data_IF_941171337561
#
_entry.id   IF_941171337561
#
_cell.length_a   1.000
_cell.length_b   1.000
_cell.length_c   1.000
_cell.angle_alpha   90.00
_cell.angle_beta   90.00
_cell.angle_gamma   90.00
#
_symmetry.space_group_name_H-M   'P 1'
#
loop_
_entity.id
_entity.type
_entity.pdbx_description
1 polymer ?
#
# COMPACT_ATOMS: atom_id res chain seq x y z
N UNK A 1 -23.47 20.77 14.15
CA UNK A 1 -23.03 21.75 14.90
C UNK A 1 -22.80 21.59 16.31
N UNK A 2 -20.65 21.75 16.11
CA UNK A 2 -20.76 21.32 17.10
C UNK A 2 -20.75 22.08 18.47
N UNK A 3 -21.62 22.04 19.72
CA UNK A 3 -21.65 23.02 21.04
C UNK A 3 -20.61 22.75 22.05
N UNK A 4 -19.52 23.41 21.79
CA UNK A 4 -18.47 23.19 22.84
C UNK A 4 -17.11 23.15 22.40
N UNK A 5 -16.22 23.52 23.04
CA UNK A 5 -14.73 23.51 22.96
C UNK A 5 -14.40 21.83 22.68
N UNK A 6 -15.14 20.85 22.07
CA UNK A 6 -14.53 19.46 21.66
C UNK A 6 -13.21 19.51 20.82
N UNK A 7 -12.60 18.81 21.18
CA UNK A 7 -10.78 18.87 20.79
C UNK A 7 -11.10 17.66 19.70
N UNK A 8 -11.19 17.89 18.34
CA UNK A 8 -11.33 16.67 17.51
C UNK A 8 -10.35 15.92 17.35
N UNK A 9 -10.04 14.24 17.20
CA UNK A 9 -8.82 13.83 17.26
C UNK A 9 -9.43 12.81 16.35
N UNK A 10 -7.65 12.07 15.93
CA UNK A 10 -7.58 11.06 14.87
C UNK A 10 -8.24 11.35 13.42
N UNK A 11 -8.73 10.52 12.91
CA UNK A 11 -9.79 10.19 11.79
C UNK A 11 -10.75 11.42 11.83
N UNK A 12 -11.48 12.00 12.85
CA UNK A 12 -12.71 12.97 12.34
C UNK A 12 -11.68 14.38 12.49
N UNK A 13 -10.78 14.75 13.00
CA UNK A 13 -9.82 15.72 12.73
C UNK A 13 -9.56 16.07 10.86
N UNK A 14 -9.03 14.74 10.38
CA UNK A 14 -8.79 14.71 9.11
C UNK A 14 -10.11 14.82 8.11
N UNK A 15 -11.39 14.50 8.65
CA UNK A 15 -12.05 14.63 8.05
C UNK A 15 -13.36 16.27 8.27
N UNK A 16 -13.15 16.73 9.51
CA UNK A 16 -13.52 18.26 9.97
C UNK A 16 -12.31 19.48 9.01
N UNK A 17 -11.14 19.15 9.10
CA UNK A 17 -10.01 20.00 8.27
C UNK A 17 -10.38 20.14 6.65
N UNK A 18 -10.43 18.42 6.15
CA UNK A 18 -11.26 18.54 4.47
C UNK A 18 -12.81 19.14 4.38
N UNK A 19 -14.09 19.12 5.51
CA UNK A 19 -15.32 19.38 5.52
C UNK A 19 -16.00 18.69 5.06
N UNK A 20 -15.36 17.36 5.28
CA UNK A 20 -16.15 16.05 5.43
C UNK A 20 -17.10 15.88 6.55
N UNK A 21 -18.27 15.91 6.47
CA UNK A 21 -19.20 15.20 7.52
C UNK A 21 -18.37 14.02 8.07
N UNK A 22 -18.80 13.64 9.48
CA UNK A 22 -17.66 12.86 10.28
C UNK A 22 -18.74 11.49 9.62
N UNK A 23 -20.00 11.18 9.52
CA UNK A 23 -20.54 9.86 9.05
C UNK A 23 -20.01 9.84 7.37
N UNK A 24 -19.59 10.68 6.90
CA UNK A 24 -19.33 10.58 5.67
C UNK A 24 -18.02 10.48 4.91
N UNK A 25 -16.80 10.14 6.08
CA UNK A 25 -15.18 9.86 5.85
C UNK A 25 -15.02 8.56 5.15
N UNK A 26 -16.09 7.84 5.60
CA UNK A 26 -15.64 6.18 4.70
C UNK A 26 -16.22 6.39 3.49
N UNK A 27 -17.56 6.67 3.48
CA UNK A 27 -17.79 6.78 2.12
C UNK A 27 -17.18 7.56 0.72
N UNK A 28 -16.45 8.44 1.19
CA UNK A 28 -15.87 9.50 0.71
C UNK A 28 -14.17 9.30 0.42
N UNK A 29 -13.92 8.65 1.71
CA UNK A 29 -13.01 7.73 0.96
C UNK A 29 -12.88 6.81 -0.06
N UNK A 30 -13.67 6.07 -0.12
CA UNK A 30 -14.52 4.90 -0.84
C UNK A 30 -15.02 5.16 -2.37
N UNK A 31 -15.40 6.22 -2.96
CA UNK A 31 -15.57 7.40 -4.07
C UNK A 31 -14.37 8.19 -4.43
N UNK A 32 -13.75 7.91 -3.85
CA UNK A 32 -12.33 8.72 -3.92
C UNK A 32 -11.50 7.62 -4.84
N UNK A 33 -11.31 6.51 -4.25
CA UNK A 33 -11.19 5.41 -4.68
C UNK A 33 -11.68 4.82 -6.20
N UNK A 34 -12.92 4.52 -6.12
CA UNK A 34 -13.57 4.04 -6.87
C UNK A 34 -13.39 5.03 -8.25
N UNK A 35 -13.38 6.53 -8.04
CA UNK A 35 -12.93 7.28 -8.82
C UNK A 35 -11.60 7.04 -9.93
N UNK A 36 -10.90 7.22 -8.89
CA UNK A 36 -9.08 6.56 -9.27
C UNK A 36 -9.51 5.95 -9.73
N UNK A 37 -9.70 4.39 -9.91
CA UNK A 37 -9.85 2.80 -10.66
C UNK A 37 -10.23 3.73 -11.89
N UNK A 38 -11.62 4.26 -11.81
CA UNK A 38 -12.12 4.20 -12.97
C UNK A 38 -10.91 5.23 -13.61
N UNK A 39 -10.63 6.17 -13.65
CA UNK A 39 -9.75 7.10 -13.94
C UNK A 39 -8.70 6.15 -14.91
N UNK A 40 -7.75 5.62 -13.89
CA UNK A 40 -6.56 4.54 -14.70
C UNK A 40 -7.45 3.79 -15.78
N UNK A 41 -8.37 2.86 -15.22
CA UNK A 41 -9.11 2.33 -16.92
C UNK A 41 -9.25 2.73 -17.63
N UNK A 42 -9.53 4.26 -17.41
CA UNK A 42 -10.15 4.93 -19.17
C UNK A 42 -8.85 5.45 -19.53
N UNK A 43 -7.85 5.98 -18.80
CA UNK A 43 -6.32 6.29 -19.00
C UNK A 43 -6.05 4.96 -20.34
N UNK A 44 -6.01 3.69 -19.47
CA UNK A 44 -5.44 2.87 -20.01
C UNK A 44 -6.44 1.95 -21.45
N UNK A 45 -7.57 2.52 -21.34
CA UNK A 45 -8.18 2.67 -22.57
C UNK A 45 -8.34 3.39 -24.08
N UNK A 46 -7.80 4.81 -23.39
CA UNK A 46 -7.41 5.81 -24.75
C UNK A 46 -5.69 5.83 -25.19
N UNK A 47 -4.91 4.97 -23.93
CA UNK A 47 -3.45 4.95 -24.34
C UNK A 47 -3.73 3.84 -25.45
N UNK A 48 -4.81 2.71 -25.32
CA UNK A 48 -4.78 1.68 -26.47
C UNK A 48 -5.62 2.12 -27.63
N UNK A 49 -7.16 3.07 -27.71
CA UNK A 49 -6.95 3.67 -28.93
C UNK A 49 -5.74 4.52 -29.48
N UNK A 50 -5.19 5.11 -28.49
CA UNK A 50 -4.08 6.42 -29.28
C UNK A 50 -2.90 5.19 -30.18
N UNK A 51 -2.76 4.00 -29.49
CA UNK A 51 -1.71 3.30 -30.92
C UNK A 51 -2.57 2.58 -31.89
N UNK A 52 -3.17 2.28 -31.11
CA UNK A 52 -4.23 1.83 -33.15
C UNK A 52 -4.42 3.09 -34.00
N UNK A 53 -4.61 4.51 -33.62
CA UNK A 53 -4.95 5.20 -34.32
C UNK A 53 -3.89 5.98 -34.88
N UNK A 54 -2.49 5.98 -34.00
CA UNK A 54 -1.13 6.55 -34.37
C UNK A 54 -0.14 5.27 -35.31
N UNK A 55 -1.30 3.75 -35.48
CA UNK A 55 -0.30 2.80 -36.63
C UNK A 55 -1.50 3.06 -37.53
N UNK A 56 -2.94 3.22 -37.92
CA UNK A 56 -3.65 3.69 -38.71
C UNK A 56 -3.41 4.92 -39.39
N UNK A 57 -2.49 5.89 -39.00
CA UNK A 57 -2.09 7.24 -39.57
C UNK A 57 -0.47 7.36 -39.96
N UNK A 58 -0.17 6.06 -39.87
CA UNK A 58 1.47 5.89 -39.86
C UNK A 58 2.50 6.65 -39.35
N UNK A 59 2.11 7.35 -38.13
CA UNK A 59 2.86 7.77 -37.23
C UNK A 59 3.95 6.81 -36.35
N UNK A 60 3.27 5.44 -36.28
CA UNK A 60 4.24 4.23 -36.11
C UNK A 60 4.41 2.93 -37.06
N UNK A 61 5.20 2.29 -37.22
CA UNK A 61 5.48 1.21 -37.78
C UNK A 61 4.57 -0.11 -37.21
N UNK A 62 4.41 -1.00 -38.10
CA UNK A 62 2.98 -1.97 -37.71
C UNK A 62 3.30 -2.84 -36.62
N UNK A 63 4.56 -2.95 -36.89
CA UNK A 63 5.68 -3.58 -35.48
C UNK A 63 5.78 -2.87 -34.19
N UNK A 64 4.82 -2.04 -33.88
CA UNK A 64 4.99 -0.93 -32.51
C UNK A 64 3.98 -1.68 -31.30
N UNK A 65 4.88 -1.33 -30.47
CA UNK A 65 3.51 -2.16 -28.90
C UNK A 65 3.26 -3.55 -29.15
N UNK A 66 3.65 -3.76 -30.11
CA UNK A 66 3.38 -5.82 -30.64
C UNK A 66 3.22 -6.87 -28.92
N UNK A 67 4.15 -6.38 -28.06
CA UNK A 67 3.65 -7.31 -26.70
C UNK A 67 2.80 -6.82 -25.85
N UNK A 68 2.36 -5.33 -25.85
CA UNK A 68 1.22 -5.03 -25.68
C UNK A 68 -0.20 -4.99 -25.96
N UNK A 69 -0.08 -4.98 -27.45
CA UNK A 69 -1.24 -5.60 -27.99
C UNK A 69 -1.54 -6.90 -27.79
N UNK A 70 -1.05 -7.85 -28.07
CA UNK A 70 -0.93 -9.18 -27.94
C UNK A 70 -0.99 -9.42 -26.13
N UNK A 71 -0.69 -8.87 -25.19
CA UNK A 71 -1.06 -9.49 -23.70
C UNK A 71 -1.65 -7.82 -23.23
N UNK A 72 -2.62 -6.94 -24.14
CA UNK A 72 -2.93 -6.40 -23.28
C UNK A 72 -3.69 -6.44 -21.66
N UNK A 73 -4.55 -7.49 -21.86
CA UNK A 73 -5.58 -7.87 -20.44
C UNK A 73 -4.28 -8.09 -19.59
N UNK A 74 -3.52 -8.59 -19.92
CA UNK A 74 -2.38 -9.35 -18.93
C UNK A 74 -2.14 -7.90 -18.01
N UNK A 75 -1.43 -6.95 -18.81
CA UNK A 75 -1.09 -5.71 -18.53
C UNK A 75 -1.84 -4.58 -17.43
N UNK A 76 -3.09 -4.63 -18.19
CA UNK A 76 -4.08 -4.18 -17.11
C UNK A 76 -4.89 -5.01 -15.82
N UNK A 77 -4.58 -6.43 -16.33
CA UNK A 77 -5.29 -6.69 -14.66
C UNK A 77 -3.63 -6.42 -13.43
N UNK A 78 -2.41 -6.50 -14.00
CA UNK A 78 -1.31 -6.54 -13.58
C UNK A 78 -1.48 -4.79 -12.70
N UNK A 79 -1.53 -4.03 -13.94
CA UNK A 79 -2.25 -2.68 -13.23
C UNK A 79 -3.18 -2.08 -12.28
N UNK A 80 -4.39 -3.12 -12.53
CA UNK A 80 -5.57 -3.03 -11.33
C UNK A 80 -4.90 -3.69 -10.02
N UNK A 81 -4.50 -4.95 -10.03
CA UNK A 81 -3.65 -5.66 -8.40
C UNK A 81 -2.77 -4.64 -8.11
N UNK A 82 -1.69 -3.91 -8.55
CA UNK A 82 -0.99 -2.90 -8.27
C UNK A 82 -1.97 -1.81 -7.48
N UNK A 83 -3.00 -1.19 -8.05
CA UNK A 83 -4.10 -0.59 -7.39
C UNK A 83 -4.17 -0.52 -5.95
N UNK A 84 -4.60 -1.88 -6.42
CA UNK A 84 -5.50 -2.47 -4.61
C UNK A 84 -4.57 -2.53 -3.95
N UNK A 85 -3.01 -2.88 -4.27
CA UNK A 85 -2.02 -3.08 -3.35
C UNK A 85 -2.00 -2.15 -2.44
N UNK A 86 -1.76 -0.96 -3.48
CA UNK A 86 -1.73 0.89 -2.76
C UNK A 86 -2.70 1.59 -2.10
N UNK A 87 -4.02 0.94 -2.78
CA UNK A 87 -5.46 1.27 -1.91
C UNK A 87 -5.32 0.27 -0.72
N UNK A 88 -5.00 -0.87 -0.58
CA UNK A 88 -5.63 -2.06 0.65
C UNK A 88 -4.63 -1.00 1.80
N UNK A 89 -3.91 -0.57 2.51
CA UNK A 89 -3.67 0.05 3.57
C UNK A 89 -4.99 0.64 3.92
N UNK A 90 -5.03 2.08 3.43
CA UNK A 90 -6.11 2.97 3.32
C UNK A 90 -7.60 2.49 3.74
N UNK A 91 -8.03 1.27 2.98
CA UNK A 91 -9.25 0.99 3.02
C UNK A 91 -9.42 -0.18 4.54
N UNK A 92 -8.26 -0.82 4.57
CA UNK A 92 -8.37 -1.67 5.69
C UNK A 92 -8.33 -0.72 6.81
N UNK A 93 -7.71 0.80 6.90
CA UNK A 93 -7.89 1.28 8.06
C UNK A 93 -9.50 2.01 8.28
N UNK A 94 -9.81 2.72 6.92
CA UNK A 94 -11.12 3.22 6.79
C UNK A 94 -12.54 2.04 6.99
N UNK A 95 -12.18 1.17 6.59
CA UNK A 95 -13.33 0.14 6.73
C UNK A 95 -13.47 -0.25 8.25
N UNK A 96 -12.38 -0.40 8.86
CA UNK A 96 -12.23 -0.96 10.18
C UNK A 96 -12.66 -0.41 11.43
N UNK A 97 -12.23 1.39 10.90
CA UNK A 97 -12.41 2.59 11.56
C UNK A 97 -14.26 2.86 11.48
N UNK A 98 -14.58 2.34 10.45
CA UNK A 98 -16.03 2.63 9.98
C UNK A 98 -17.34 1.39 11.14
N UNK A 99 -16.33 0.07 10.93
CA UNK A 99 -17.08 -0.44 12.38
C UNK A 99 -17.01 -0.29 14.05
N UNK A 100 -16.17 0.73 14.02
CA UNK A 100 -15.89 1.63 15.39
C UNK A 100 -17.15 2.31 15.52
N UNK A 101 -17.42 2.79 14.18
CA UNK A 101 -18.24 4.65 14.17
C UNK A 101 -19.79 4.00 14.11
N UNK A 102 -20.14 3.17 13.25
CA UNK A 102 -21.37 2.31 12.35
C UNK A 102 -22.53 3.56 12.51
N UNK A 103 -22.02 4.25 11.59
CA UNK A 103 -22.99 5.71 10.98
C UNK A 103 -23.76 5.14 10.29
N UNK A 104 -24.37 4.10 9.23
CA UNK A 104 -24.55 3.37 8.91
C UNK A 104 -24.85 1.67 8.64
N UNK A 105 -26.01 1.06 9.19
CA UNK A 105 -26.04 -0.22 8.46
C UNK A 105 -25.10 -0.54 7.22
N UNK A 106 -26.20 0.26 6.09
CA UNK A 106 -25.15 -0.04 4.77
C UNK A 106 -23.99 0.19 4.85
N UNK A 107 -23.27 1.58 4.67
CA UNK A 107 -21.55 1.54 4.98
C UNK A 107 -21.19 0.74 5.70
N UNK A 108 -21.58 -0.18 7.12
CA UNK A 108 -21.17 -1.09 7.63
C UNK A 108 -20.97 -2.18 6.90
N UNK A 109 -22.23 -2.90 6.02
CA UNK A 109 -21.87 -3.48 5.17
C UNK A 109 -20.82 -3.62 4.13
N UNK A 110 -20.95 -2.36 3.59
CA UNK A 110 -20.15 -2.26 2.18
C UNK A 110 -18.62 -2.33 3.05
N UNK A 111 -18.59 -1.56 4.27
CA UNK A 111 -16.80 -1.37 5.14
C UNK A 111 -16.22 -3.15 5.05
N UNK A 112 -17.28 -3.68 5.33
CA UNK A 112 -16.94 -5.84 5.17
C UNK A 112 -16.37 -5.58 4.15
N UNK A 113 -17.80 -5.63 3.14
CA UNK A 113 -17.65 -6.11 1.81
C UNK A 113 -16.32 -5.82 1.21
N UNK A 114 -16.00 -4.31 1.40
CA UNK A 114 -14.98 -3.94 0.61
C UNK A 114 -13.25 -4.54 1.25
N UNK A 115 -13.42 -4.83 2.69
CA UNK A 115 -12.37 -5.18 3.30
C UNK A 115 -11.98 -6.52 3.04
N UNK A 116 -13.05 -7.35 3.38
CA UNK A 116 -13.07 -9.14 2.57
C UNK A 116 -12.45 -8.91 1.18
N UNK A 117 -13.30 -8.24 0.42
CA UNK A 117 -12.85 -8.53 -1.25
C UNK A 117 -11.54 -8.28 -1.19
N UNK A 118 -10.84 -7.15 -0.88
CA UNK A 118 -9.74 -6.76 -1.34
C UNK A 118 -8.65 -7.56 -1.10
N UNK A 119 -9.49 -7.73 0.58
CA UNK A 119 -8.02 -9.02 1.31
C UNK A 119 -8.08 -10.54 0.45
N UNK A 120 -9.68 -11.00 -0.05
CA UNK A 120 -9.16 -12.39 -0.65
C UNK A 120 -8.27 -11.98 -1.83
N UNK A 121 -9.13 -10.89 -2.66
CA UNK A 121 -7.89 -10.83 -3.66
C UNK A 121 -7.03 -10.61 -3.84
N UNK A 122 -5.98 -10.31 -2.78
CA UNK A 122 -4.88 -10.20 -2.74
C UNK A 122 -4.03 -11.20 -2.33
N UNK A 123 -4.72 -12.07 -1.36
CA UNK A 123 -4.54 -13.71 -0.91
C UNK A 123 -4.56 -14.71 -2.00
N UNK A 124 -5.69 -14.26 -2.97
CA UNK A 124 -5.66 -15.07 -3.45
C UNK A 124 -4.68 -14.64 -5.00
N UNK A 125 -4.59 -13.47 -5.16
CA UNK A 125 -2.53 -13.55 -5.63
C UNK A 125 -1.77 -13.91 -5.63
N UNK A 126 -1.26 -13.74 -4.01
CA UNK A 126 -0.32 -14.42 -3.36
C UNK A 126 -0.38 -15.96 -3.40
N UNK A 127 -1.38 -16.57 -3.38
CA UNK A 127 -1.63 -17.97 -3.34
C UNK A 127 -1.52 -18.36 -5.20
N UNK A 128 -2.01 -17.91 -5.93
CA UNK A 128 -1.50 -17.83 -7.09
C UNK A 128 -0.11 -18.14 -7.50
N UNK A 129 0.29 -17.09 -7.07
CA UNK A 129 2.21 -16.70 -7.21
C UNK A 129 3.01 -17.68 -6.66
N UNK A 130 2.73 -18.43 -5.07
CA UNK A 130 3.16 -19.36 -4.19
C UNK A 130 2.55 -20.87 -5.26
N UNK A 131 1.43 -20.75 -5.72
CA UNK A 131 1.31 -22.22 -6.65
C UNK A 131 2.23 -22.23 -7.57
N UNK A 132 2.11 -21.55 -8.46
CA UNK A 132 3.32 -21.38 -9.89
C UNK A 132 4.77 -21.88 -9.32
N UNK A 133 4.97 -20.90 -8.73
CA UNK A 133 6.43 -20.73 -7.97
C UNK A 133 7.26 -22.85 -7.40
N UNK A 134 5.91 -23.08 -6.59
CA UNK A 134 5.69 -24.52 -6.26
C UNK A 134 6.17 -25.49 -7.63
N UNK A 135 5.08 -24.84 -8.45
CA UNK A 135 5.53 -25.91 -9.68
C UNK A 135 6.53 -26.05 -10.69
N UNK A 136 7.37 -24.37 -10.66
CA UNK A 136 8.23 -24.38 -10.82
C UNK A 136 9.65 -25.34 -10.49
N UNK A 137 9.35 -24.93 -8.96
CA UNK A 137 10.55 -25.66 -8.44
C UNK A 137 10.50 -27.71 -8.33
N UNK A 138 9.24 -27.78 -8.89
CA UNK A 138 9.10 -29.73 -8.66
C UNK A 138 9.25 -30.00 -10.32
N UNK A 139 9.59 -28.90 -11.60
CA UNK A 139 9.14 -29.72 -12.37
C UNK A 139 10.77 -29.12 -13.35
N UNK A 140 11.45 -27.71 -13.11
CA UNK A 140 12.69 -27.13 -13.13
C UNK A 140 13.73 -26.94 -11.87
N UNK A 141 13.49 -27.10 -11.02
CA UNK A 141 14.72 -27.53 -10.07
C UNK A 141 14.73 -26.13 -9.43
N UNK A 142 13.82 -24.86 -10.33
CA UNK A 142 14.48 -23.58 -9.78
C UNK A 142 13.09 -23.28 -9.89
N UNK A 143 13.34 -22.27 -8.89
CA UNK A 143 11.97 -21.08 -8.52
C UNK A 143 12.14 -20.04 -9.88
N UNK A 144 12.87 -19.56 -10.47
CA UNK A 144 12.87 -18.46 -11.13
C UNK A 144 12.23 -18.68 -12.64
N UNK A 145 12.86 -20.25 -12.74
CA UNK A 145 12.44 -20.39 -14.28
C UNK A 145 10.90 -19.99 -14.82
N UNK A 146 9.85 -20.41 -14.44
CA UNK A 146 8.68 -19.96 -14.91
C UNK A 146 7.76 -18.61 -14.56
N UNK A 147 8.55 -18.03 -13.06
CA UNK A 147 8.38 -16.76 -12.99
C UNK A 147 8.29 -15.85 -13.73
N UNK A 148 9.90 -16.22 -14.23
CA UNK A 148 10.64 -14.72 -15.11
C UNK A 148 10.23 -14.67 -16.66
N UNK A 149 10.51 -16.64 -17.31
CA UNK A 149 10.46 -16.73 -18.43
C UNK A 149 8.94 -16.61 -19.12
N UNK A 150 7.72 -16.66 -18.18
CA UNK A 150 5.80 -16.39 -19.03
C UNK A 150 5.63 -14.80 -18.62
N UNK A 151 5.85 -14.38 -20.05
CA UNK A 151 5.58 -13.32 -20.08
C UNK A 151 4.46 -12.34 -19.78
N UNK A 152 3.24 -13.46 -19.75
CA UNK A 152 2.00 -13.33 -19.27
C UNK A 152 1.55 -13.20 -17.70
N UNK A 153 2.62 -14.12 -17.39
CA UNK A 153 2.72 -14.39 -15.70
C UNK A 153 3.18 -13.32 -15.13
N UNK A 154 4.58 -12.69 -15.63
CA UNK A 154 5.67 -11.67 -15.72
C UNK A 154 4.60 -10.22 -14.80
N UNK A 155 3.42 -9.91 -16.38
CA UNK A 155 3.27 -8.86 -16.55
C UNK A 155 1.46 -9.07 -15.51
N UNK A 156 1.23 -9.78 -15.11
CA UNK A 156 0.42 -9.89 -14.52
C UNK A 156 0.32 -10.04 -13.04
N UNK A 157 1.42 -10.47 -12.63
CA UNK A 157 1.58 -11.11 -11.12
C UNK A 157 2.94 -10.63 -10.58
N UNK A 158 4.32 -9.88 -11.82
CA UNK A 158 5.47 -9.79 -11.03
C UNK A 158 5.29 -8.28 -9.89
N UNK A 159 3.90 -7.66 -9.88
CA UNK A 159 4.36 -6.78 -9.22
C UNK A 159 4.12 -7.29 -7.78
N UNK A 160 3.71 -9.08 -7.11
CA UNK A 160 4.56 -9.15 -5.70
C UNK A 160 5.42 -9.67 -6.07
N UNK A 161 5.92 -10.60 -6.81
CA UNK A 161 7.35 -10.96 -6.27
C UNK A 161 8.78 -10.40 -7.13
N UNK A 162 8.39 -10.06 -8.23
CA UNK A 162 9.88 -9.02 -8.92
C UNK A 162 10.79 -8.56 -7.73
N UNK A 163 10.43 -7.75 -6.43
CA UNK A 163 11.09 -7.12 -5.81
C UNK A 163 11.64 -8.03 -4.95
N UNK A 164 11.11 -9.45 -4.77
CA UNK A 164 11.75 -10.17 -3.67
C UNK A 164 12.66 -11.30 -4.60
N UNK A 165 13.48 -12.28 -3.82
CA UNK A 165 14.97 -13.00 -4.86
C UNK A 165 13.63 -14.06 -4.66
N UNK A 166 13.68 -14.74 -6.35
CA UNK A 166 13.17 -15.99 -6.55
C UNK A 166 13.23 -17.61 -5.53
N UNK A 167 14.04 -17.31 -4.29
CA UNK A 167 13.73 -18.14 -3.05
C UNK A 167 13.38 -17.65 -1.98
N UNK A 168 12.64 -16.76 -1.81
CA UNK A 168 11.49 -16.02 -0.95
C UNK A 168 10.70 -15.44 -1.34
N UNK A 169 10.32 -15.79 -2.47
CA UNK A 169 8.88 -15.92 -2.82
C UNK A 169 7.74 -15.46 -2.04
N UNK A 170 7.84 -16.43 -0.80
CA UNK A 170 6.64 -16.86 0.27
C UNK A 170 6.38 -15.05 0.90
N UNK A 171 7.98 -14.06 1.05
CA UNK A 171 7.43 -12.81 1.91
C UNK A 171 6.05 -11.39 1.13
N UNK A 172 5.55 -12.40 0.38
CA UNK A 172 4.31 -11.34 -0.48
C UNK A 172 3.14 -11.78 1.17
N UNK A 173 3.24 -13.21 1.82
CA UNK A 173 1.91 -13.11 2.66
C UNK A 173 2.44 -12.30 4.11
N UNK A 174 3.91 -12.42 4.59
CA UNK A 174 4.05 -11.63 5.87
C UNK A 174 4.12 -9.97 5.62
N UNK A 175 4.25 -9.18 4.22
CA UNK A 175 3.99 -8.33 4.06
C UNK A 175 2.39 -7.98 4.25
N UNK A 176 1.62 -8.46 3.43
CA UNK A 176 0.01 -8.22 3.83
C UNK A 176 -0.09 -8.88 4.85
N UNK A 177 0.07 -9.30 5.72
CA UNK A 177 -0.08 -9.47 6.70
C UNK A 177 0.53 -8.47 7.87
N UNK A 178 1.73 -7.86 7.47
CA UNK A 178 1.65 -6.89 8.11
C UNK A 178 1.08 -5.58 8.27
N UNK A 179 0.65 -5.03 6.57
CA UNK A 179 0.03 -4.00 6.19
C UNK A 179 -1.52 -4.11 6.71
N UNK A 180 -1.91 -5.17 7.39
CA UNK A 180 -3.35 -5.47 7.63
C UNK A 180 -3.05 -5.09 9.34
N UNK A 181 -2.19 -5.22 9.89
CA UNK A 181 -2.26 -5.35 10.94
C UNK A 181 -2.11 -3.69 11.41
N UNK A 182 -1.22 -3.27 10.48
CA UNK A 182 -1.01 -1.72 10.64
C UNK A 182 -2.02 -0.93 10.31
N UNK A 183 -2.87 -1.16 9.27
CA UNK A 183 -4.15 -0.57 9.42
C UNK A 183 -5.27 -0.78 10.10
N UNK A 184 -5.12 -2.41 10.84
CA UNK A 184 -6.07 -2.31 11.53
C UNK A 184 -6.12 -1.76 12.99
N UNK A 185 -4.63 -1.32 13.83
CA UNK A 185 -4.34 -0.38 14.61
C UNK A 185 -3.94 0.50 14.36
N UNK A 186 -4.28 1.00 12.92
CA UNK A 186 -4.47 2.28 12.94
C UNK A 186 -5.96 2.93 13.05
N UNK A 187 -6.94 2.25 12.32
CA UNK A 187 -8.22 1.94 12.47
C UNK A 187 -8.89 1.50 13.44
N UNK A 188 -8.84 0.58 14.58
CA UNK A 188 -9.64 0.41 15.80
C UNK A 188 -9.28 1.25 16.56
N UNK A 189 -7.71 1.64 17.19
CA UNK A 189 -7.23 2.38 17.96
C UNK A 189 -7.38 4.01 18.13
N UNK A 190 -8.56 4.37 17.61
CA UNK A 190 -8.69 5.91 17.34
C UNK A 190 -8.79 6.31 18.84
N UNK A 191 -9.62 5.62 19.64
CA UNK A 191 -10.04 6.07 20.89
C UNK A 191 -9.02 6.48 22.18
N UNK A 192 -7.64 5.87 21.75
CA UNK A 192 -6.34 5.58 22.59
C UNK A 192 -5.21 6.36 21.81
N UNK A 193 -5.06 7.30 21.98
CA UNK A 193 -3.69 7.94 20.94
C UNK A 193 -1.73 7.35 21.75
N UNK A 194 -2.51 6.75 22.90
CA UNK A 194 -1.32 5.97 23.78
C UNK A 194 -1.38 4.90 23.05
N UNK A 195 -2.35 3.74 23.00
CA UNK A 195 -2.39 2.42 22.77
C UNK A 195 -2.44 2.62 21.20
N UNK A 196 -2.66 3.35 20.13
CA UNK A 196 -2.53 3.30 19.15
C UNK A 196 -0.71 3.23 18.45
N UNK A 197 -0.11 4.19 18.88
CA UNK A 197 0.93 5.24 19.36
C UNK A 197 2.04 3.42 19.57
N UNK A 198 2.32 3.12 20.54
CA UNK A 198 2.71 1.88 21.55
C UNK A 198 1.83 0.64 20.27
N UNK A 199 1.51 -0.18 19.90
CA UNK A 199 1.08 -0.48 18.89
C UNK A 199 2.22 -0.74 17.85
N UNK A 200 2.07 0.93 16.83
CA UNK A 200 2.48 0.85 15.75
C UNK A 200 4.20 0.79 16.17
N UNK A 201 4.64 1.06 17.23
CA UNK A 201 5.78 1.02 17.89
C UNK A 201 6.53 -0.42 17.67
N UNK A 202 5.26 -0.98 18.41
CA UNK A 202 5.73 -2.64 18.71
C UNK A 202 5.75 -3.16 16.95
N UNK A 203 4.44 -2.81 16.21
CA UNK A 203 4.39 -3.36 14.82
C UNK A 203 5.72 -3.22 13.95
N UNK A 204 6.06 -1.37 13.81
CA UNK A 204 7.46 -1.11 13.23
C UNK A 204 8.85 -1.95 13.91
N UNK A 205 8.97 -2.31 14.98
CA UNK A 205 10.47 -2.81 15.00
C UNK A 205 10.12 -4.39 15.42
N UNK A 206 8.88 -5.02 14.82
CA UNK A 206 8.74 -6.57 14.81
C UNK A 206 9.33 -6.33 13.42
N UNK A 207 8.81 -5.66 12.07
CA UNK A 207 8.97 -5.21 11.21
C UNK A 207 10.37 -4.85 10.53
N UNK A 208 11.05 -4.06 11.27
CA UNK A 208 12.51 -3.61 11.12
C UNK A 208 13.21 -4.89 11.60
N UNK A 209 13.23 -5.74 12.73
CA UNK A 209 14.25 -7.29 12.68
C UNK A 209 13.60 -8.18 11.98
N UNK A 210 12.58 -8.13 11.13
CA UNK A 210 12.01 -9.75 10.30
C UNK A 210 12.98 -9.06 9.04
N UNK A 211 12.42 -7.47 8.82
CA UNK A 211 13.35 -7.59 7.87
C UNK A 211 15.19 -7.65 7.29
N UNK A 212 15.61 -6.79 8.35
CA UNK A 212 16.82 -7.17 8.89
C UNK A 212 17.62 -8.73 9.17
N UNK A 213 16.91 -9.61 9.44
CA UNK A 213 17.29 -10.88 9.70
C UNK A 213 17.24 -11.90 8.12
N UNK A 214 15.77 -11.63 7.48
CA UNK A 214 16.05 -12.46 6.81
C UNK A 214 15.91 -11.94 5.15
N UNK A 215 16.02 -10.69 4.71
CA UNK A 215 16.45 -9.81 3.80
C UNK A 215 16.26 -10.35 2.64
N UNK A 216 14.90 -10.40 2.39
CA UNK A 216 14.25 -10.98 1.51
C UNK A 216 14.33 -10.70 0.35
N UNK A 217 14.93 -9.12 -0.18
CA UNK A 217 14.74 -8.85 -1.89
C UNK A 217 16.12 -9.04 -2.38
N UNK A 218 15.73 -9.10 -3.62
CA UNK A 218 16.89 -9.35 -4.71
C UNK A 218 18.07 -9.29 -4.69
N UNK A 219 18.13 -8.31 -4.26
CA UNK A 219 19.88 -7.82 -4.23
C UNK A 219 20.24 -7.42 -3.21
N UNK A 220 21.61 -7.04 -2.88
CA UNK A 220 22.37 -6.15 -1.50
C UNK A 220 22.11 -5.09 -1.62
N UNK A 221 21.96 -4.26 -2.62
CA UNK A 221 21.25 -2.83 -2.61
C UNK A 221 19.91 -2.76 -2.02
N UNK A 222 19.34 -3.49 -2.83
CA UNK A 222 17.65 -3.60 -2.75
C UNK A 222 17.50 -4.60 -1.02
N UNK A 223 18.02 -4.78 -0.46
CA UNK A 223 18.06 -5.31 1.01
C UNK A 223 18.28 -4.00 1.53
N UNK A 224 19.21 -3.24 1.46
CA UNK A 224 19.75 -1.90 2.66
C UNK A 224 18.97 -1.09 1.94
N UNK A 225 17.99 -0.94 0.92
CA UNK A 225 17.27 -0.15 0.97
C UNK A 225 15.94 0.04 1.40
N UNK A 226 15.33 -1.59 1.22
CA UNK A 226 13.85 -1.48 1.98
C UNK A 226 14.24 -1.64 3.42
N UNK A 227 15.55 -2.21 4.30
CA UNK A 227 15.70 -2.25 5.49
C UNK A 227 15.82 -0.41 6.20
N UNK A 228 16.40 0.32 5.44
CA UNK A 228 16.48 1.80 5.56
C UNK A 228 15.30 2.34 5.64
N UNK A 229 14.41 1.94 4.76
CA UNK A 229 12.93 2.08 4.75
C UNK A 229 12.07 1.44 6.28
N UNK A 230 12.22 0.10 6.28
CA UNK A 230 11.81 -0.36 7.67
C UNK A 230 12.26 1.13 9.15
N UNK A 231 13.36 1.24 9.12
CA UNK A 231 14.28 2.02 9.81
C UNK A 231 13.85 3.26 10.14
N UNK A 232 13.04 3.90 8.87
CA UNK A 232 12.24 4.94 8.53
C UNK A 232 11.24 5.06 9.46
N UNK A 233 10.77 3.96 9.12
CA UNK A 233 9.13 3.73 9.50
C UNK A 233 8.95 3.38 11.14
N UNK A 234 9.89 3.02 11.30
CA UNK A 234 10.25 2.62 13.14
C UNK A 234 10.93 4.10 13.98
N UNK A 235 11.52 5.14 13.18
CA UNK A 235 12.02 6.47 13.58
C UNK A 235 10.81 7.43 14.00
N UNK A 236 9.75 7.08 12.35
CA UNK A 236 8.87 7.71 12.95
C UNK A 236 7.43 7.02 13.78
N UNK A 237 7.69 6.32 14.13
CA UNK A 237 6.78 5.31 15.19
C UNK A 237 7.56 5.77 16.62
N UNK A 238 8.44 5.82 17.00
CA UNK A 238 8.96 6.22 18.14
C UNK A 238 9.05 8.13 18.39
N UNK A 239 8.59 9.09 16.92
CA UNK A 239 8.13 10.20 17.19
C UNK A 239 6.90 10.63 17.63
N UNK A 240 5.66 8.82 17.02
CA UNK A 240 4.70 9.29 17.14
C UNK A 240 4.30 9.33 18.64
N UNK A 241 5.53 8.60 19.26
CA UNK A 241 4.92 8.38 20.66
C UNK A 241 5.45 9.46 21.58
N UNK A 242 6.22 10.01 21.04
CA UNK A 242 6.60 11.66 21.30
C UNK A 242 5.75 13.02 21.23
N UNK A 243 4.32 12.75 20.36
CA UNK A 243 3.23 13.62 20.30
C UNK A 243 2.31 12.89 21.06
N UNK A 244 2.54 12.05 22.00
CA UNK A 244 1.31 11.73 22.91
C UNK A 244 1.82 11.88 23.79
N UNK A 245 0.68 12.32 24.92
CA UNK A 245 0.91 12.87 25.75
C UNK A 245 1.49 11.77 27.39
N UNK A 246 1.82 11.04 26.85
CA UNK A 246 2.98 10.13 27.72
C UNK A 246 3.98 10.58 28.56
N UNK A 247 4.85 11.90 27.61
CA UNK A 247 5.92 12.69 28.56
C UNK A 247 5.31 13.60 29.24
N UNK A 248 4.39 14.50 28.84
CA UNK A 248 3.93 15.38 29.04
C UNK A 248 4.39 16.74 29.00
N UNK A 249 5.24 16.34 27.80
CA UNK A 249 6.11 17.65 27.64
C UNK A 249 5.80 18.98 26.56
N UNK A 250 6.32 20.23 27.22
CA UNK A 250 5.74 21.31 26.66
C UNK A 250 5.55 21.71 25.17
N UNK A 251 4.49 21.90 25.17
CA UNK A 251 3.80 22.39 23.41
C UNK A 251 5.05 22.78 22.35
N UNK A 252 6.13 23.30 22.51
CA UNK A 252 6.90 24.04 22.32
C UNK A 252 7.94 22.77 21.60
N UNK A 253 7.90 22.20 22.50
CA UNK A 253 9.28 20.86 22.42
C UNK A 253 8.11 19.70 21.22
N UNK A 254 6.82 19.23 21.32
CA UNK A 254 6.19 18.29 20.53
C UNK A 254 6.30 19.61 19.09
N UNK A 255 6.37 20.54 19.03
CA UNK A 255 6.12 21.27 17.31
C UNK A 255 7.50 21.45 17.33
N UNK A 256 8.51 21.33 17.67
CA UNK A 256 10.23 21.35 17.08
C UNK A 256 10.00 19.77 16.96
N UNK A 257 9.74 19.15 17.36
CA UNK A 257 9.78 17.21 16.97
C UNK A 257 9.16 17.53 15.80
N UNK A 258 7.72 17.89 15.19
CA UNK A 258 7.32 18.23 14.54
C UNK A 258 7.71 18.69 13.22
N UNK A 259 8.73 19.80 13.16
CA UNK A 259 9.78 20.28 12.16
C UNK A 259 10.76 18.90 11.72
N UNK A 260 11.26 18.91 13.13
CA UNK A 260 12.67 17.86 12.42
C UNK A 260 11.77 16.12 11.64
N UNK A 261 10.86 15.64 12.55
CA UNK A 261 10.42 14.36 11.39
C UNK A 261 9.78 15.01 10.14
N UNK A 262 9.72 16.28 9.77
CA UNK A 262 8.82 16.51 8.21
C UNK A 262 10.38 16.25 7.50
N UNK A 263 11.35 17.19 8.37
CA UNK A 263 12.51 17.60 7.45
C UNK A 263 13.37 16.31 7.30
N UNK A 264 13.21 15.49 8.06
CA UNK A 264 13.97 14.15 8.28
C UNK A 264 13.37 12.91 7.19
N UNK A 265 11.82 13.52 6.90
CA UNK A 265 11.39 12.35 5.63
C UNK A 265 11.26 13.04 4.58
N UNK A 266 11.06 14.28 4.47
CA UNK A 266 11.45 14.56 3.35
C UNK A 266 12.71 14.97 2.57
N UNK A 267 13.76 14.91 3.30
CA UNK A 267 15.45 14.55 3.00
C UNK A 267 15.45 12.99 2.26
N UNK A 268 14.78 11.86 3.57
CA UNK A 268 15.00 10.64 3.22
C UNK A 268 14.24 10.48 1.76
N UNK A 269 12.69 11.33 1.77
CA UNK A 269 12.05 10.72 0.43
C UNK A 269 13.00 10.97 -0.88
N UNK A 270 13.44 12.42 -0.80
CA UNK A 270 14.32 12.81 -1.58
C UNK A 270 15.77 11.86 -2.12
N UNK A 271 16.27 11.06 -0.92
CA UNK A 271 17.06 10.41 -1.51
C UNK A 271 16.69 8.80 -2.07
N UNK A 272 15.41 8.61 -1.91
CA UNK A 272 14.58 7.69 -2.47
C UNK A 272 14.36 7.93 -3.60
N UNK A 273 14.24 8.96 -3.81
CA UNK A 273 14.10 9.38 -5.30
C UNK A 273 15.28 9.88 -6.39
N UNK A 274 16.03 10.04 -5.70
CA UNK A 274 17.71 10.02 -6.35
C UNK A 274 18.02 8.54 -6.79
N UNK A 275 18.04 7.53 -5.85
CA UNK A 275 18.59 6.13 -5.85
C UNK A 275 17.39 5.48 -7.29
N UNK A 276 16.47 6.36 -7.38
CA UNK A 276 15.21 4.92 -8.43
C UNK A 276 15.52 5.70 -9.69
N UNK A 277 15.72 6.92 -9.44
CA UNK A 277 16.42 7.76 -10.87
C UNK A 277 17.61 7.39 -11.82
N UNK A 278 18.58 7.20 -10.72
CA UNK A 278 20.14 6.90 -11.01
C UNK A 278 20.14 5.04 -11.40
#
# INVERSE_FOLDING_TARGET
>A
MYSGNTVIKGILRVGFRAQIEPSNIFMTGLIFLSAFFIIVILLIFVFKLYIKVAIKWGWMPSGGFQDFRNGWTSVMRGILFRLILIAYPQMVVLSLWELTRRDSVAEVILAILMLLSMTAILLWAAFNVHRLAKRSVTMHQNPAYILYSNPKFLHTWGFLYVSYRATAYYWVFPTLFYIFIKGAFIGLSQSSPITQTVGLLCIETINLIFSSVFRPWMDKKTNTFNIAICAVHFVNAVFLLMFTSVFDQPAIVNSVMGVVLVLYNAIFALVLLLMVLV
#
